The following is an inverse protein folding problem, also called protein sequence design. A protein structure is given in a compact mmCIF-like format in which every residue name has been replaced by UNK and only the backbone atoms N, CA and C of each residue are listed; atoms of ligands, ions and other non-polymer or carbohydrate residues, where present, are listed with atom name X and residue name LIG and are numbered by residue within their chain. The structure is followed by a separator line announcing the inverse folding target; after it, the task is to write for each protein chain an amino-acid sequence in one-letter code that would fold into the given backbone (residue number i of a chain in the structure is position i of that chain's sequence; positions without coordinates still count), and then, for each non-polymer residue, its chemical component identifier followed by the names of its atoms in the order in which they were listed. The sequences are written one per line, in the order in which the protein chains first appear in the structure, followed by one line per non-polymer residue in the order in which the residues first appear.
data_IF_171115040161
#
_entry.id   IF_171115040161
#
_cell.length_a   1.000
_cell.length_b   1.000
_cell.length_c   1.000
_cell.angle_alpha   90.00
_cell.angle_beta   90.00
_cell.angle_gamma   90.00
#
_symmetry.space_group_name_H-M   'P 1'
#
loop_
_entity.id
_entity.type
_entity.pdbx_description
1 polymer ?
#
# COMPACT_ATOMS: atom_id res chain seq x y z
N UNK A 1 40.96 -18.72 22.92
CA UNK A 1 39.79 -19.42 22.83
C UNK A 1 39.12 -18.38 23.47
N UNK A 2 38.45 -17.01 22.01
CA UNK A 2 37.42 -15.88 23.31
C UNK A 2 36.22 -16.01 22.35
N UNK A 3 35.14 -15.95 23.60
CA UNK A 3 33.97 -16.03 23.66
C UNK A 3 33.03 -14.66 23.47
N UNK A 4 32.99 -14.08 22.49
CA UNK A 4 32.58 -12.91 22.36
C UNK A 4 31.04 -13.18 21.89
N UNK A 5 30.36 -12.37 23.14
CA UNK A 5 28.82 -12.31 23.44
C UNK A 5 28.46 -11.34 22.71
N UNK A 6 27.56 -11.36 21.86
CA UNK A 6 26.67 -10.47 21.16
C UNK A 6 25.40 -10.02 22.01
N UNK A 7 25.65 -8.73 22.13
CA UNK A 7 23.92 -8.73 23.50
C UNK A 7 23.35 -7.35 21.68
N UNK A 8 22.44 -7.68 21.41
CA UNK A 8 21.52 -6.98 20.41
C UNK A 8 20.95 -6.34 21.69
N UNK A 9 21.21 -5.07 21.50
CA UNK A 9 19.93 -4.30 21.94
C UNK A 9 18.87 -4.21 21.11
N UNK A 10 17.95 -4.64 21.58
CA UNK A 10 16.21 -4.62 21.05
C UNK A 10 16.07 -3.41 21.69
N UNK A 11 16.08 -2.27 21.54
CA UNK A 11 15.35 -0.78 21.56
C UNK A 11 14.00 -1.18 21.70
N UNK A 12 13.33 -1.09 22.38
CA UNK A 12 11.67 -1.17 22.48
C UNK A 12 11.20 0.38 22.06
N UNK A 13 10.59 0.37 21.15
CA UNK A 13 9.90 1.32 20.80
C UNK A 13 8.81 2.15 21.67
N UNK A 14 9.10 2.39 22.65
CA UNK A 14 7.43 3.22 23.55
C UNK A 14 7.68 4.27 22.92
N UNK A 15 6.45 4.82 22.05
CA UNK A 15 6.46 6.05 22.07
C UNK A 15 5.77 6.60 22.56
N UNK A 16 6.76 7.52 23.52
CA UNK A 16 5.43 8.14 25.14
C UNK A 16 5.11 9.93 24.10
N UNK A 17 3.84 9.77 23.95
CA UNK A 17 3.63 10.98 23.30
C UNK A 17 3.17 11.77 24.28
N UNK A 18 4.20 12.98 24.02
CA UNK A 18 4.39 14.13 24.90
C UNK A 18 4.42 15.05 23.70
N UNK A 19 3.06 15.78 23.62
CA UNK A 19 2.76 17.25 23.16
C UNK A 19 3.44 18.09 23.56
N UNK A 20 4.63 18.25 22.54
CA UNK A 20 5.63 20.00 22.56
C UNK A 20 5.17 20.72 21.25
N UNK A 21 4.77 21.63 21.03
CA UNK A 21 4.71 22.11 19.61
C UNK A 21 5.86 22.38 19.06
N UNK A 22 5.49 22.90 17.75
CA UNK A 22 6.75 23.18 16.72
C UNK A 22 7.36 22.38 15.77
N UNK A 23 6.23 22.45 14.68
CA UNK A 23 7.05 21.91 13.35
C UNK A 23 6.43 23.22 12.17
N UNK A 24 6.86 23.50 12.10
CA UNK A 24 7.39 24.52 10.25
C UNK A 24 7.82 22.97 9.07
N UNK A 25 6.87 22.48 9.64
CA UNK A 25 7.32 21.15 8.06
C UNK A 25 6.05 21.35 7.35
N UNK A 26 6.11 21.15 5.82
CA UNK A 26 5.70 21.07 5.05
C UNK A 26 3.94 20.29 4.93
N UNK A 27 3.29 20.42 5.73
CA UNK A 27 2.19 19.76 5.94
C UNK A 27 1.67 19.50 4.72
N UNK A 28 2.20 18.56 4.62
CA UNK A 28 1.19 17.19 3.00
C UNK A 28 -0.01 17.09 3.80
N UNK A 29 -0.76 17.54 3.49
CA UNK A 29 -2.41 17.95 2.73
C UNK A 29 -2.64 16.76 3.04
N UNK A 30 -3.35 16.09 3.76
CA UNK A 30 -3.87 14.66 3.80
C UNK A 30 -5.31 15.00 3.69
N UNK A 31 -6.12 16.17 2.49
CA UNK A 31 -7.13 16.32 2.23
C UNK A 31 -7.28 14.94 1.29
N UNK A 32 -8.42 14.50 1.30
CA UNK A 32 -8.90 13.03 1.05
C UNK A 32 -8.59 12.64 -0.33
N UNK A 33 -7.18 12.66 -0.61
CA UNK A 33 -7.07 12.26 -1.83
C UNK A 33 -6.29 10.63 -1.78
N UNK A 34 -7.76 10.03 -1.92
CA UNK A 34 -7.26 7.88 -1.44
C UNK A 34 -6.21 7.93 -2.62
N UNK A 35 -5.09 7.22 -1.92
CA UNK A 35 -3.50 6.96 -2.53
C UNK A 35 -4.17 5.39 -3.00
N UNK A 36 -5.32 4.65 -2.63
CA UNK A 36 -5.85 3.58 -3.21
C UNK A 36 -8.13 3.94 -3.57
N UNK A 37 -7.49 3.80 -4.78
CA UNK A 37 -8.70 4.82 -5.45
C UNK A 37 -9.75 3.48 -4.63
N UNK A 38 -11.11 3.84 -4.09
CA UNK A 38 -11.75 2.98 -4.42
C UNK A 38 -12.54 2.49 -5.57
N UNK A 39 -12.58 2.85 -6.63
CA UNK A 39 -13.34 2.25 -7.84
C UNK A 39 -12.01 1.56 -8.35
N UNK A 40 -10.86 1.16 -7.76
CA UNK A 40 -10.15 0.32 -8.33
C UNK A 40 -10.62 -0.98 -7.69
N UNK A 41 -9.82 -1.96 -8.25
CA UNK A 41 -9.14 -3.22 -7.18
C UNK A 41 -8.46 -2.94 -5.83
N UNK A 42 -8.92 -4.26 -4.81
CA UNK A 42 -7.61 -3.74 -3.56
C UNK A 42 -6.19 -3.90 -3.67
N UNK A 43 -5.64 -3.08 -3.72
CA UNK A 43 -4.26 -2.46 -3.51
C UNK A 43 -3.33 -1.96 -4.69
N UNK A 44 -4.32 -1.72 -5.26
CA UNK A 44 -4.42 -0.50 -6.71
C UNK A 44 -3.93 0.78 -6.34
N UNK A 45 -3.23 1.30 -6.99
CA UNK A 45 -2.81 2.83 -6.85
C UNK A 45 -3.49 3.77 -7.82
N UNK A 46 -4.24 4.64 -6.66
CA UNK A 46 -4.49 5.68 -7.37
C UNK A 46 -3.82 6.71 -8.50
N UNK A 47 -3.53 6.56 -9.59
CA UNK A 47 -2.70 7.07 -10.27
C UNK A 47 -1.85 8.50 -9.91
N UNK A 48 -3.34 9.32 -10.18
CA UNK A 48 -3.20 10.89 -10.22
C UNK A 48 -3.16 11.14 -8.63
N UNK A 49 -3.84 10.60 -7.76
CA UNK A 49 -4.11 10.74 -6.23
C UNK A 49 -2.65 10.78 -5.35
N UNK A 50 -2.12 9.26 -6.12
CA UNK A 50 -0.80 9.58 -5.52
C UNK A 50 0.07 10.36 -5.88
N UNK A 51 0.08 10.28 -7.14
CA UNK A 51 0.89 11.75 -7.87
C UNK A 51 0.94 13.02 -6.73
N UNK A 52 -0.45 13.63 -6.47
CA UNK A 52 -0.55 14.90 -5.87
C UNK A 52 -0.17 14.73 -4.74
N UNK A 53 -0.69 14.00 -3.41
CA UNK A 53 -0.10 13.49 -2.27
C UNK A 53 1.77 13.43 -2.52
N UNK A 54 2.40 13.12 -3.46
CA UNK A 54 3.44 13.08 -3.70
C UNK A 54 4.14 14.63 -3.92
N UNK A 55 3.33 15.55 -4.40
CA UNK A 55 3.90 16.97 -4.79
C UNK A 55 4.55 16.84 -6.13
N UNK A 56 4.41 15.56 -7.10
CA UNK A 56 4.94 15.82 -8.58
C UNK A 56 4.20 16.49 -8.99
N UNK A 57 4.96 16.95 -9.87
CA UNK A 57 4.39 17.68 -11.52
C UNK A 57 5.52 17.43 -12.44
N UNK A 58 4.83 17.84 -13.61
CA UNK A 58 5.53 17.83 -14.65
C UNK A 58 5.89 16.30 -15.06
N UNK A 59 7.50 15.99 -16.41
CA UNK A 59 8.02 15.14 -16.18
C UNK A 59 8.25 14.42 -14.97
N UNK A 60 7.96 14.20 -13.88
CA UNK A 60 8.74 13.52 -12.83
C UNK A 60 7.00 12.94 -12.47
N UNK A 61 5.88 13.62 -12.07
CA UNK A 61 4.47 13.33 -12.48
C UNK A 61 4.07 12.60 -13.58
N UNK A 62 4.37 12.41 -14.77
CA UNK A 62 4.10 11.28 -15.77
C UNK A 62 4.74 10.52 -15.39
N UNK A 63 6.51 10.44 -15.01
CA UNK A 63 7.00 9.01 -14.76
C UNK A 63 6.51 8.42 -13.95
N UNK A 64 6.07 8.81 -12.56
CA UNK A 64 5.24 8.09 -11.56
C UNK A 64 3.92 7.83 -12.16
N UNK A 65 3.02 8.35 -13.08
CA UNK A 65 2.07 7.47 -13.33
C UNK A 65 2.36 5.95 -14.13
N UNK A 66 3.22 6.30 -15.07
CA UNK A 66 4.10 5.20 -15.61
C UNK A 66 4.47 3.69 -14.79
N UNK A 67 4.89 4.19 -13.66
CA UNK A 67 5.48 3.39 -12.49
C UNK A 67 4.62 2.81 -11.54
N UNK A 68 3.46 3.53 -11.67
CA UNK A 68 2.29 3.28 -10.43
C UNK A 68 1.15 2.06 -11.78
N UNK A 69 1.03 2.61 -12.79
CA UNK A 69 0.58 1.81 -13.62
C UNK A 69 1.32 0.34 -13.95
N UNK A 70 2.75 0.43 -13.95
CA UNK A 70 2.96 -1.23 -13.86
C UNK A 70 3.01 -1.98 -12.33
N UNK A 71 2.99 -0.99 -11.59
CA UNK A 71 2.60 -1.66 -10.30
C UNK A 71 1.14 -2.32 -10.55
N UNK A 72 -0.07 -1.42 -10.32
CA UNK A 72 -1.16 -1.77 -10.49
C UNK A 72 -1.28 -2.87 -11.31
N UNK A 73 -0.80 -3.04 -12.81
CA UNK A 73 -0.46 -4.57 -13.48
C UNK A 73 -0.26 -5.67 -12.88
N UNK A 74 1.13 -5.85 -11.97
CA UNK A 74 1.41 -6.57 -11.03
C UNK A 74 0.21 -7.50 -10.01
N UNK A 75 -0.04 -6.16 -9.40
CA UNK A 75 -1.06 -6.34 -8.28
C UNK A 75 -2.19 -7.25 -8.93
N UNK A 76 -2.66 -6.70 -9.68
CA UNK A 76 -3.48 -7.41 -10.47
C UNK A 76 -3.19 -9.11 -11.06
N UNK A 77 -2.23 -9.70 -11.27
CA UNK A 77 -1.56 -10.54 -11.72
C UNK A 77 -1.36 -11.29 -10.74
N UNK A 78 -1.43 -10.62 -9.72
CA UNK A 78 -1.31 -11.46 -8.15
C UNK A 78 -2.01 -12.12 -8.06
N UNK A 79 -3.24 -10.88 -7.66
CA UNK A 79 -4.48 -11.41 -7.44
C UNK A 79 -4.88 -12.56 -8.34
N UNK A 80 -5.48 -12.36 -9.38
CA UNK A 80 -5.19 -13.28 -10.18
C UNK A 80 -4.74 -14.66 -10.25
N UNK A 81 -3.45 -14.62 -9.76
CA UNK A 81 -2.68 -16.18 -9.64
C UNK A 81 -3.19 -16.65 -8.19
N UNK A 82 -3.19 -15.74 -7.52
CA UNK A 82 -3.94 -16.19 -6.00
C UNK A 82 -5.10 -17.17 -6.46
N UNK A 83 -6.49 -16.59 -6.90
CA UNK A 83 -7.14 -16.90 -7.44
C UNK A 83 -7.60 -18.37 -8.06
N UNK A 84 -5.85 -18.78 -9.05
CA UNK A 84 -6.17 -20.10 -9.55
C UNK A 84 -5.45 -21.24 -8.51
N UNK A 85 -4.57 -20.26 -7.68
CA UNK A 85 -3.86 -21.95 -6.54
C UNK A 85 -4.64 -22.15 -5.57
N UNK A 86 -5.71 -20.96 -5.18
CA UNK A 86 -6.42 -21.40 -4.37
C UNK A 86 -7.83 -22.51 -4.75
N UNK A 87 -7.77 -22.56 -6.52
CA UNK A 87 -8.80 -23.38 -6.61
C UNK A 87 -8.44 -24.73 -6.11
N UNK A 88 -7.41 -24.98 -5.97
CA UNK A 88 -6.78 -26.48 -5.58
C UNK A 88 -7.72 -26.54 -3.87
N UNK A 89 -7.70 -25.46 -3.42
CA UNK A 89 -7.82 -25.74 -1.76
C UNK A 89 -9.08 -25.07 -1.40
N UNK A 90 -10.08 -24.55 -1.89
CA UNK A 90 -10.92 -23.83 -1.65
C UNK A 90 -12.09 -24.38 -2.38
N UNK A 91 -13.32 -24.63 -1.53
CA UNK A 91 -14.82 -24.68 -2.25
C UNK A 91 -14.78 -23.78 -3.07
N UNK A 92 -16.09 -24.27 -4.28
CA UNK A 92 -16.80 -22.63 -5.10
C UNK A 92 -17.42 -21.81 -3.97
N UNK A 93 -18.17 -21.80 -3.14
CA UNK A 93 -18.56 -21.08 -2.23
C UNK A 93 -17.62 -20.16 -1.48
N UNK A 94 -16.38 -20.62 -0.92
CA UNK A 94 -15.26 -20.04 -0.67
C UNK A 94 -14.41 -19.23 -1.64
N UNK A 95 -13.95 -19.44 -2.81
CA UNK A 95 -13.81 -18.47 -3.78
C UNK A 95 -14.81 -17.69 -4.20
N UNK A 96 -16.10 -17.86 -4.00
CA UNK A 96 -17.19 -16.39 -4.28
C UNK A 96 -16.21 -15.49 -3.31
N UNK A 97 -16.39 -15.83 -2.14
CA UNK A 97 -16.09 -14.98 -0.88
C UNK A 97 -14.97 -14.23 -1.37
N UNK A 98 -13.72 -15.07 -1.28
CA UNK A 98 -12.43 -14.92 -1.97
C UNK A 98 -11.81 -13.82 -2.59
N UNK A 99 -13.11 -13.65 -4.28
CA UNK A 99 -13.06 -12.66 -5.03
C UNK A 99 -14.00 -11.64 -4.79
N UNK A 100 -14.58 -11.22 -3.76
CA UNK A 100 -15.25 -10.40 -3.10
C UNK A 100 -14.37 -9.78 -2.65
N UNK A 101 -13.46 -10.05 -1.67
CA UNK A 101 -12.56 -9.30 -1.28
C UNK A 101 -11.73 -8.47 -2.24
N UNK A 102 -11.05 -9.04 -3.41
CA UNK A 102 -10.91 -8.07 -3.79
C UNK A 102 -11.59 -6.79 -5.16
N UNK A 103 -13.13 -7.40 -5.33
CA UNK A 103 -13.63 -6.63 -6.01
C UNK A 103 -13.75 -5.25 -6.21
N UNK A 104 -13.75 -4.22 -7.00
CA UNK A 104 -14.40 -2.81 -6.66
C UNK A 104 -15.53 -2.41 -6.06
N UNK A 105 -15.05 -1.87 -5.03
CA UNK A 105 -16.38 -1.56 -3.73
C UNK A 105 -16.92 -0.39 -4.81
N UNK A 106 -18.28 -0.30 -4.95
CA UNK A 106 -19.54 0.52 -4.93
C UNK A 106 -20.50 0.58 -4.43
N UNK A 107 -19.93 1.80 -3.27
CA UNK A 107 -21.29 2.14 -2.33
C UNK A 107 -22.63 2.32 -2.64
#
# INVERSE_FOLDING_TARGET
MGLIAAVVSIASYAQQHDHGEHHNGSQISTDDVAIFCPTMKTGQLCTHGSANVLGLTGGKQEKWVEIAQKYDRVVDAATLQLFKDAESVLTPAQMVQLKAWFAVFDP
#
